data_IF_097437003009
#
_entry.id   IF_097437003009
#
_cell.length_a   1.000
_cell.length_b   1.000
_cell.length_c   1.000
_cell.angle_alpha   90.00
_cell.angle_beta   90.00
_cell.angle_gamma   90.00
#
_symmetry.space_group_name_H-M   'P 1'
#
loop_
_entity.id
_entity.type
_entity.pdbx_description
1 polymer ?
#
# COMPACT_ATOMS: atom_id res chain seq x y z
N UNK A 1 11.85 12.62 9.50
CA UNK A 1 12.83 12.10 9.92
C UNK A 1 13.83 12.85 10.31
N UNK A 2 14.45 13.55 9.27
CA UNK A 2 15.27 15.00 9.27
C UNK A 2 14.97 15.96 10.03
N UNK A 3 13.82 16.35 9.84
CA UNK A 3 13.14 17.64 10.66
C UNK A 3 13.38 17.20 12.11
N UNK A 4 12.90 16.45 12.65
CA UNK A 4 12.93 16.44 14.24
C UNK A 4 14.29 15.91 15.36
N UNK A 5 14.89 15.63 14.08
CA UNK A 5 16.53 15.28 14.33
C UNK A 5 17.57 16.68 14.39
N UNK A 6 16.91 17.84 13.74
CA UNK A 6 17.34 19.10 13.37
C UNK A 6 16.54 19.80 14.61
N UNK A 7 15.11 19.50 15.34
CA UNK A 7 14.89 20.44 16.54
C UNK A 7 15.41 19.60 17.23
N UNK A 8 16.11 18.32 17.69
CA UNK A 8 16.49 17.87 18.58
C UNK A 8 17.60 18.67 18.85
N UNK A 9 18.63 18.60 17.94
CA UNK A 9 19.77 19.13 17.85
C UNK A 9 19.75 20.38 18.25
N UNK A 10 18.81 21.48 17.65
CA UNK A 10 19.01 22.83 18.10
C UNK A 10 18.41 23.16 19.05
N UNK A 11 17.47 22.03 19.74
CA UNK A 11 17.29 22.52 21.63
C UNK A 11 18.38 21.80 22.08
N UNK A 12 18.79 21.08 22.00
CA UNK A 12 20.34 20.67 22.40
C UNK A 12 21.49 21.55 22.64
N UNK A 13 21.78 22.65 21.55
CA UNK A 13 22.36 23.49 21.15
C UNK A 13 22.12 24.91 21.79
N UNK A 14 20.73 24.77 22.65
CA UNK A 14 20.27 26.21 23.12
C UNK A 14 20.65 25.76 24.46
N UNK A 15 20.27 24.30 24.83
CA UNK A 15 20.76 23.98 26.40
C UNK A 15 22.15 24.49 26.59
N UNK A 16 22.87 24.08 25.86
CA UNK A 16 24.58 24.79 26.36
C UNK A 16 24.44 26.04 26.65
N UNK A 17 24.04 27.15 26.36
CA UNK A 17 24.38 28.61 26.78
C UNK A 17 23.24 28.68 28.29
N UNK A 18 22.45 27.22 29.18
CA UNK A 18 22.44 27.16 30.57
C UNK A 18 23.90 26.43 31.41
N UNK A 19 24.90 26.47 30.56
CA UNK A 19 25.35 25.79 31.64
C UNK A 19 26.59 26.51 32.50
N UNK A 20 26.90 26.45 33.75
CA UNK A 20 27.22 27.91 34.17
C UNK A 20 28.74 28.30 33.93
N UNK A 21 29.49 27.75 33.32
CA UNK A 21 30.89 27.50 32.51
C UNK A 21 30.66 28.62 31.34
N UNK A 22 29.37 29.29 30.90
CA UNK A 22 29.31 29.89 29.49
C UNK A 22 28.40 31.29 30.58
N UNK A 23 27.64 31.11 31.47
CA UNK A 23 26.78 32.02 32.35
C UNK A 23 28.01 33.79 32.30
N UNK A 24 29.16 33.74 32.69
CA UNK A 24 29.90 34.65 32.27
C UNK A 24 29.83 35.56 30.83
N UNK A 25 30.08 34.64 29.96
CA UNK A 25 29.70 34.94 28.56
C UNK A 25 28.68 35.62 27.87
N UNK A 26 26.96 35.08 28.68
CA UNK A 26 26.01 35.39 28.57
C UNK A 26 25.38 36.53 29.44
N UNK A 27 26.68 37.36 30.12
CA UNK A 27 25.65 38.50 30.99
C UNK A 27 26.53 39.04 30.33
N UNK A 28 27.72 39.23 29.75
CA UNK A 28 28.65 40.17 29.49
C UNK A 28 27.98 40.74 27.82
N UNK A 29 26.85 39.83 26.96
CA UNK A 29 26.41 39.80 26.12
C UNK A 29 24.95 39.74 25.87
N UNK A 30 24.07 39.87 26.93
CA UNK A 30 22.91 39.63 27.39
C UNK A 30 21.88 40.18 26.43
N UNK A 31 21.62 40.91 25.41
CA UNK A 31 21.26 41.11 24.39
C UNK A 31 21.23 40.40 23.19
N UNK A 32 21.93 40.17 23.09
CA UNK A 32 22.59 39.31 21.57
C UNK A 32 22.49 37.62 22.24
N UNK A 33 22.06 37.36 23.14
CA UNK A 33 22.11 36.08 23.90
C UNK A 33 20.78 36.26 23.60
N UNK A 34 19.73 37.33 24.16
CA UNK A 34 18.41 37.34 24.34
C UNK A 34 17.69 36.83 22.75
N UNK A 35 18.70 38.07 21.61
CA UNK A 35 17.88 37.70 20.08
C UNK A 35 18.30 36.38 19.81
N UNK A 36 19.30 35.55 19.80
CA UNK A 36 19.58 34.61 19.28
C UNK A 36 18.67 32.90 20.43
N UNK A 37 18.51 33.33 21.12
CA UNK A 37 17.76 32.59 21.89
C UNK A 37 16.23 32.66 21.52
N UNK A 38 15.61 34.28 21.00
CA UNK A 38 14.29 33.92 20.62
C UNK A 38 14.19 33.33 18.93
N UNK A 39 15.56 33.61 18.03
CA UNK A 39 15.75 33.46 16.63
C UNK A 39 15.67 31.94 17.16
N UNK A 40 16.16 31.22 17.76
CA UNK A 40 16.36 29.35 18.03
C UNK A 40 14.55 29.19 18.44
N UNK A 41 14.40 30.01 19.22
CA UNK A 41 13.29 29.11 19.89
C UNK A 41 12.10 29.28 18.30
N UNK A 42 11.87 31.00 17.78
CA UNK A 42 10.91 30.73 16.21
C UNK A 42 11.43 29.35 15.29
N UNK A 43 12.86 29.34 14.84
CA UNK A 43 13.22 28.64 14.03
C UNK A 43 12.47 26.99 14.53
N UNK A 44 12.32 26.67 15.92
CA UNK A 44 12.38 25.75 16.23
C UNK A 44 10.70 25.12 16.20
N UNK A 45 9.42 26.46 16.50
CA UNK A 45 8.50 26.47 16.50
C UNK A 45 8.04 26.25 14.83
N UNK A 46 8.52 26.76 13.96
CA UNK A 46 8.44 26.52 12.96
C UNK A 46 9.02 24.95 12.18
N UNK A 47 9.75 24.95 12.41
CA UNK A 47 10.37 23.39 12.26
C UNK A 47 9.50 22.18 12.98
N UNK A 48 8.96 22.70 13.99
CA UNK A 48 7.76 21.70 14.95
C UNK A 48 6.34 21.58 14.05
N UNK A 49 5.83 23.24 13.86
CA UNK A 49 4.70 23.11 12.73
C UNK A 49 4.96 22.49 11.74
N UNK A 50 5.94 22.16 10.81
CA UNK A 50 5.91 22.22 9.67
C UNK A 50 6.17 20.42 9.94
N UNK A 51 6.78 19.57 10.40
CA UNK A 51 7.06 18.22 10.65
C UNK A 51 5.55 18.00 11.80
N UNK A 52 4.69 18.46 11.84
CA UNK A 52 3.41 18.02 12.39
C UNK A 52 2.53 18.26 11.42
N UNK A 53 2.67 19.36 10.32
CA UNK A 53 1.50 19.39 9.07
C UNK A 53 2.09 18.13 8.29
N UNK A 54 3.36 18.07 7.75
CA UNK A 54 3.26 16.62 7.04
C UNK A 54 2.94 15.28 7.80
N UNK A 55 3.04 15.17 9.37
CA UNK A 55 2.85 13.75 9.66
C UNK A 55 1.47 14.00 9.79
N UNK A 56 0.62 14.91 10.04
CA UNK A 56 -1.46 14.73 9.51
C UNK A 56 -1.44 14.50 8.14
N UNK A 57 -0.55 15.22 7.05
CA UNK A 57 -0.44 15.12 5.56
C UNK A 57 -0.18 13.20 5.42
N UNK A 58 0.48 12.35 5.64
CA UNK A 58 0.86 11.21 5.78
C UNK A 58 -0.10 10.22 6.18
N UNK A 59 -0.26 10.99 7.43
CA UNK A 59 -1.83 10.25 8.05
C UNK A 59 -2.70 10.33 7.19
N UNK A 60 -2.98 10.97 6.51
CA UNK A 60 -4.53 11.56 5.68
C UNK A 60 -4.32 10.78 4.99
N UNK A 61 -3.29 10.84 3.84
CA UNK A 61 -2.83 9.93 2.83
C UNK A 61 -2.98 8.27 3.42
N UNK A 62 -2.82 7.72 4.09
CA UNK A 62 -2.52 6.23 4.74
C UNK A 62 -4.27 6.08 4.85
N UNK A 63 -5.11 6.83 5.32
CA UNK A 63 -6.84 6.42 5.78
C UNK A 63 -7.61 6.06 4.14
N UNK A 64 -7.00 7.52 3.81
CA UNK A 64 -7.73 7.33 1.93
C UNK A 64 -7.32 6.19 1.55
N UNK A 65 -6.04 6.04 1.14
CA UNK A 65 -5.61 4.81 0.93
C UNK A 65 -5.65 3.49 1.30
N UNK A 66 -6.48 3.33 2.88
CA UNK A 66 -6.90 2.37 3.21
C UNK A 66 -8.96 2.47 2.58
N UNK A 67 -9.58 3.07 2.56
CA UNK A 67 -10.55 3.23 1.98
C UNK A 67 -10.47 3.05 0.51
N UNK A 68 -9.15 3.33 -0.55
CA UNK A 68 -9.09 2.93 -1.66
C UNK A 68 -8.88 1.66 -1.88
N UNK A 69 -8.27 1.13 -0.79
CA UNK A 69 -8.03 -0.79 -0.70
C UNK A 69 -9.25 -1.52 -0.31
N UNK A 70 -10.36 -1.07 0.61
CA UNK A 70 -11.59 -1.36 0.68
C UNK A 70 -12.29 -1.73 -0.47
N UNK A 71 -12.55 -0.04 -1.59
CA UNK A 71 -12.76 0.08 -2.46
C UNK A 71 -12.89 -1.12 -3.42
N UNK A 72 -11.41 -1.49 -3.91
CA UNK A 72 -10.47 -2.54 -4.64
C UNK A 72 -10.95 -3.36 -4.30
N UNK A 73 -11.15 -4.04 -2.84
CA UNK A 73 -11.23 -5.25 -2.50
C UNK A 73 -12.75 -5.66 -2.89
N UNK A 74 -13.65 -4.78 -2.70
CA UNK A 74 -15.13 -5.28 -2.96
C UNK A 74 -15.07 -5.25 -4.07
N UNK A 75 -14.61 -4.34 -5.22
CA UNK A 75 -14.53 -4.58 -6.83
C UNK A 75 -14.10 -6.36 -6.96
N UNK A 76 -13.46 -6.12 -6.34
CA UNK A 76 -12.39 -7.40 -6.89
C UNK A 76 -13.03 -8.90 -6.28
N UNK A 77 -13.92 -8.99 -5.35
CA UNK A 77 -14.61 -10.30 -4.41
C UNK A 77 -15.98 -10.25 -5.43
N UNK A 78 -16.49 -9.05 -5.75
CA UNK A 78 -17.84 -8.80 -6.83
C UNK A 78 -17.55 -9.78 -8.01
N UNK A 79 -16.07 -9.48 -8.26
CA UNK A 79 -15.65 -10.29 -9.90
C UNK A 79 -14.90 -11.57 -9.61
N UNK A 80 -14.50 -11.98 -8.14
CA UNK A 80 -14.37 -13.33 -8.21
C UNK A 80 -15.63 -14.35 -7.80
N UNK A 81 -16.49 -13.54 -7.19
CA UNK A 81 -17.92 -14.67 -7.05
C UNK A 81 -18.52 -14.33 -8.09
N UNK A 82 -19.08 -13.50 -8.99
CA UNK A 82 -19.32 -13.70 -10.54
C UNK A 82 -18.64 -14.87 -11.37
N UNK A 83 -17.31 -14.92 -11.17
CA UNK A 83 -16.32 -15.31 -12.12
C UNK A 83 -16.43 -17.26 -11.67
N UNK A 84 -16.67 -17.89 -10.19
CA UNK A 84 -17.07 -18.73 -9.73
C UNK A 84 -18.34 -19.00 -9.87
N UNK A 85 -19.35 -18.42 -10.25
CA UNK A 85 -21.07 -19.08 -10.42
C UNK A 85 -21.11 -18.76 -12.12
N UNK A 86 -20.11 -18.24 -13.36
CA UNK A 86 -19.47 -18.78 -14.31
C UNK A 86 -19.51 -19.88 -14.38
N UNK A 87 -18.04 -20.49 -13.57
CA UNK A 87 -17.22 -21.35 -13.56
C UNK A 87 -18.09 -22.86 -12.69
N UNK A 88 -18.89 -22.75 -11.83
CA UNK A 88 -19.86 -23.58 -11.60
C UNK A 88 -21.21 -24.15 -12.60
N UNK A 89 -21.29 -22.77 -12.99
CA UNK A 89 -22.58 -23.32 -14.58
C UNK A 89 -21.75 -24.25 -15.58
N UNK A 90 -21.00 -23.76 -16.22
CA UNK A 90 -20.00 -24.25 -16.63
C UNK A 90 -20.23 -26.00 -16.43
N UNK A 91 -19.75 -25.88 -15.13
CA UNK A 91 -19.57 -27.34 -14.84
C UNK A 91 -20.43 -27.97 -14.27
N UNK A 92 -21.82 -27.38 -14.19
CA UNK A 92 -23.07 -27.92 -13.93
C UNK A 92 -23.33 -28.46 -15.25
N UNK A 93 -23.36 -28.16 -16.28
CA UNK A 93 -23.89 -27.97 -17.95
C UNK A 93 -23.33 -28.75 -18.56
N UNK A 94 -22.08 -28.68 -19.16
CA UNK A 94 -21.30 -29.10 -19.76
C UNK A 94 -20.59 -30.48 -19.13
N UNK A 95 -21.01 -31.29 -18.10
CA UNK A 95 -20.51 -32.66 -18.29
C UNK A 95 -19.84 -33.97 -18.64
N UNK A 96 -20.80 -33.42 -20.03
CA UNK A 96 -21.08 -34.37 -21.64
C UNK A 96 -19.86 -34.45 -22.37
N UNK A 97 -18.79 -33.07 -23.13
CA UNK A 97 -18.58 -33.34 -23.94
C UNK A 97 -17.17 -32.30 -24.06
N UNK A 98 -16.07 -32.72 -23.57
CA UNK A 98 -14.96 -32.25 -23.04
C UNK A 98 -14.28 -32.11 -24.27
N UNK A 99 -14.37 -31.01 -25.08
CA UNK A 99 -13.49 -30.29 -26.30
C UNK A 99 -13.29 -28.76 -25.85
N UNK A 100 -11.15 -28.69 -26.00
CA UNK A 100 -11.36 -27.55 -25.36
C UNK A 100 -11.44 -26.18 -26.47
N UNK A 101 -12.11 -26.29 -27.46
CA UNK A 101 -12.92 -25.60 -28.45
C UNK A 101 -14.25 -25.05 -27.71
N UNK A 102 -15.13 -25.73 -27.26
CA UNK A 102 -16.61 -26.01 -26.07
C UNK A 102 -16.24 -24.50 -25.32
N UNK A 103 -14.97 -25.05 -24.73
CA UNK A 103 -14.85 -24.21 -23.70
C UNK A 103 -14.02 -22.75 -23.87
N UNK A 104 -13.29 -22.80 -24.71
CA UNK A 104 -12.97 -21.59 -25.24
C UNK A 104 -14.45 -20.53 -25.96
N UNK A 105 -15.58 -21.67 -26.75
CA UNK A 105 -16.44 -20.93 -27.43
C UNK A 105 -17.74 -20.52 -26.29
N UNK A 106 -17.49 -20.88 -25.07
CA UNK A 106 -18.29 -20.42 -24.04
C UNK A 106 -17.75 -19.34 -23.21
N UNK A 107 -16.55 -18.95 -23.01
CA UNK A 107 -15.99 -18.06 -22.23
C UNK A 107 -15.51 -16.92 -22.84
N UNK A 108 -15.41 -17.07 -24.28
CA UNK A 108 -15.73 -15.89 -25.72
C UNK A 108 -16.88 -15.43 -25.34
N UNK A 109 -18.73 -15.88 -24.85
CA UNK A 109 -19.76 -15.55 -24.93
C UNK A 109 -19.45 -15.06 -23.48
N UNK A 110 -19.29 -15.67 -22.33
CA UNK A 110 -19.45 -15.40 -21.11
C UNK A 110 -18.13 -15.21 -20.74
N UNK A 111 -17.43 -13.78 -20.98
CA UNK A 111 -15.85 -13.26 -20.41
C UNK A 111 -15.98 -12.72 -19.06
N UNK A 112 -15.25 -13.69 -18.24
CA UNK A 112 -15.30 -13.46 -16.93
C UNK A 112 -15.20 -11.77 -16.84
N UNK A 113 -15.35 -10.78 -15.62
CA UNK A 113 -15.42 -9.84 -15.17
C UNK A 113 -13.97 -9.35 -14.61
N UNK A 114 -13.07 -8.51 -15.69
CA UNK A 114 -12.33 -8.24 -15.06
C UNK A 114 -12.12 -6.63 -14.08
N UNK A 115 -11.64 -6.80 -12.83
CA UNK A 115 -11.71 -5.35 -12.23
C UNK A 115 -10.94 -4.21 -12.59
N UNK A 116 -11.47 -3.77 -13.72
CA UNK A 116 -10.91 -2.61 -14.02
C UNK A 116 -10.91 -1.10 -12.75
N UNK A 117 -11.11 -1.43 -12.25
CA UNK A 117 -11.01 -0.71 -11.14
C UNK A 117 -10.06 -0.63 -10.52
N UNK A 118 -8.96 -1.68 -10.10
CA UNK A 118 -7.70 -2.19 -9.84
C UNK A 118 -6.92 -1.21 -10.86
N UNK A 119 -7.11 -1.37 -12.14
CA UNK A 119 -5.96 -0.60 -13.15
C UNK A 119 -5.97 0.95 -12.76
N UNK A 120 -6.94 1.30 -12.48
CA UNK A 120 -7.60 2.86 -12.38
C UNK A 120 -6.53 3.34 -11.34
N UNK A 121 -6.57 2.43 -10.21
CA UNK A 121 -6.54 2.34 -8.33
C UNK A 121 -4.55 2.13 -8.76
N UNK A 122 -4.23 1.52 -9.72
CA UNK A 122 -2.84 1.26 -9.96
C UNK A 122 -1.53 2.31 -10.79
N UNK A 123 -2.87 3.11 -11.07
CA UNK A 123 -2.14 4.49 -12.01
C UNK A 123 -2.17 5.54 -11.21
N UNK A 124 -2.73 5.83 -9.86
CA UNK A 124 -3.44 6.70 -9.12
C UNK A 124 -1.83 6.60 -7.98
N UNK A 125 -0.56 8.22 -7.92
CA UNK A 125 -0.55 8.66 -7.19
C UNK A 125 -0.09 7.62 -6.09
N UNK A 126 -0.90 8.31 -5.54
CA UNK A 126 -1.86 7.93 -3.91
C UNK A 126 -1.62 6.34 -3.51
N UNK A 127 -1.35 5.62 -4.76
CA UNK A 127 -1.46 3.74 -4.86
C UNK A 127 -0.01 3.84 -4.74
N UNK A 128 0.77 4.71 -5.72
CA UNK A 128 2.19 4.01 -5.86
C UNK A 128 2.90 4.61 -5.07
N UNK A 129 2.65 5.67 -4.45
CA UNK A 129 3.51 6.04 -3.32
C UNK A 129 3.53 5.27 -2.14
N UNK A 130 2.26 5.39 -1.86
CA UNK A 130 2.19 4.53 -0.06
C UNK A 130 1.64 2.87 -0.48
N UNK A 131 1.87 2.41 -1.55
CA UNK A 131 1.91 0.91 -1.18
C UNK A 131 3.16 0.27 -1.26
N UNK A 132 2.91 -0.42 -0.09
CA UNK A 132 4.62 -1.23 0.07
C UNK A 132 4.84 -1.45 -1.96
N UNK A 133 6.42 -1.96 -1.90
CA UNK A 133 7.03 -2.05 -3.20
C UNK A 133 6.73 -3.58 -3.40
N UNK A 134 6.42 -4.41 -2.50
CA UNK A 134 6.63 -5.84 -2.65
C UNK A 134 5.04 -6.22 -3.10
N UNK A 135 3.59 -5.72 -2.33
CA UNK A 135 1.93 -5.67 -3.04
C UNK A 135 2.03 -4.68 -4.33
N UNK A 136 2.89 -3.55 -4.56
CA UNK A 136 2.95 -3.45 -5.85
C UNK A 136 3.16 -4.25 -7.20
N UNK A 137 4.19 -4.76 -6.88
CA UNK A 137 4.95 -5.85 -7.75
C UNK A 137 4.06 -6.66 -7.67
N UNK A 138 3.64 -7.26 -7.16
CA UNK A 138 3.02 -8.63 -7.03
C UNK A 138 1.66 -8.50 -7.48
N UNK A 139 1.29 -7.54 -7.26
CA UNK A 139 -0.34 -6.61 -7.39
C UNK A 139 -0.32 -6.41 -9.44
N UNK A 140 0.82 -5.87 -9.39
CA UNK A 140 0.42 -5.46 -11.22
C UNK A 140 1.06 -6.99 -12.05
N UNK A 141 1.83 -7.73 -11.52
CA UNK A 141 1.91 -9.20 -12.18
C UNK A 141 0.38 -9.78 -12.25
N UNK A 142 -0.10 -9.84 -10.95
CA UNK A 142 -1.58 -10.29 -11.02
C UNK A 142 -2.41 -9.73 -12.17
N UNK A 143 -2.74 -8.69 -12.29
CA UNK A 143 -3.27 -7.86 -12.81
C UNK A 143 -3.04 -8.03 -14.52
N UNK A 144 -1.24 -8.34 -15.05
CA UNK A 144 -0.98 -8.53 -16.52
C UNK A 144 -1.63 -9.81 -16.69
N UNK A 145 -1.38 -10.87 -16.10
CA UNK A 145 -1.95 -12.32 -16.05
C UNK A 145 -2.92 -12.58 -16.31
N UNK A 146 -3.97 -11.70 -15.52
CA UNK A 146 -5.51 -11.65 -15.41
C UNK A 146 -5.61 -11.14 -17.31
N UNK A 147 -5.20 -10.22 -17.20
CA UNK A 147 -5.66 -9.68 -18.93
C UNK A 147 -5.34 -10.34 -20.17
N UNK A 148 -4.78 -11.57 -19.63
CA UNK A 148 -3.93 -12.58 -20.70
C UNK A 148 -4.56 -13.50 -20.64
N UNK A 149 -5.40 -14.51 -19.31
CA UNK A 149 -6.17 -14.96 -19.05
C UNK A 149 -7.51 -15.34 -19.51
N UNK A 150 -8.31 -13.68 -19.48
CA UNK A 150 -9.50 -13.71 -19.10
C UNK A 150 -10.19 -14.33 -20.07
N UNK A 151 -10.07 -14.63 -21.61
CA UNK A 151 -10.58 -15.74 -22.09
C UNK A 151 -10.22 -17.01 -22.69
N UNK A 152 -8.95 -17.43 -21.96
CA UNK A 152 -8.76 -18.68 -22.54
C UNK A 152 -7.99 -19.54 -21.18
N UNK A 153 -7.93 -19.01 -19.86
CA UNK A 153 -7.38 -19.66 -18.92
C UNK A 153 -8.14 -19.30 -18.05
N UNK A 154 -9.45 -19.43 -17.62
CA UNK A 154 -10.33 -19.41 -16.64
C UNK A 154 -9.83 -19.45 -15.18
N UNK A 155 -9.42 -20.82 -15.07
CA UNK A 155 -8.64 -21.52 -13.88
C UNK A 155 -7.35 -20.42 -13.34
N UNK A 156 -6.62 -19.79 -14.23
CA UNK A 156 -5.97 -19.18 -14.16
C UNK A 156 -6.05 -17.78 -13.63
N UNK A 157 -7.28 -17.18 -14.12
CA UNK A 157 -7.88 -16.25 -13.99
C UNK A 157 -8.02 -16.09 -12.10
N UNK A 158 -9.27 -17.17 -12.26
CA UNK A 158 -9.71 -16.98 -11.05
C UNK A 158 -8.70 -17.05 -9.51
N UNK A 159 -7.54 -18.34 -9.88
CA UNK A 159 -6.32 -17.99 -8.94
C UNK A 159 -5.71 -16.84 -9.08
N UNK A 160 -5.10 -15.82 -9.78
CA UNK A 160 -5.07 -14.27 -9.72
C UNK A 160 -5.82 -13.87 -9.15
N UNK A 161 -6.80 -13.85 -9.45
CA UNK A 161 -7.99 -12.67 -8.60
C UNK A 161 -8.23 -12.84 -7.07
N UNK A 162 -7.69 -13.86 -6.94
CA UNK A 162 -8.31 -14.58 -5.54
C UNK A 162 -6.54 -14.50 -4.88
N UNK A 163 -5.54 -14.10 -5.58
CA UNK A 163 -3.84 -13.68 -4.85
C UNK A 163 -4.43 -12.30 -5.01
N UNK A 164 -4.68 -11.50 -5.51
CA UNK A 164 -5.40 -9.93 -5.61
C UNK A 164 -5.55 -9.44 -4.70
N UNK A 165 -6.90 -10.42 -4.18
CA UNK A 165 -7.64 -9.84 -3.08
C UNK A 165 -6.59 -10.29 -1.60
N UNK A 166 -5.95 -11.22 -1.45
CA UNK A 166 -4.86 -11.68 -0.82
C UNK A 166 -4.07 -10.17 -0.47
N UNK A 167 -3.63 -9.70 -1.60
CA UNK A 167 -2.81 -9.42 -1.18
C UNK A 167 -3.20 -7.71 -0.79
N UNK A 168 -4.29 -7.32 -1.43
CA UNK A 168 -5.40 -5.84 -0.55
C UNK A 168 -5.47 -6.06 0.55
N UNK A 169 -5.93 -7.43 0.95
CA UNK A 169 -6.31 -7.50 2.07
C UNK A 169 -4.70 -7.64 3.19
N UNK A 170 -3.47 -8.39 3.04
CA UNK A 170 -2.12 -7.81 3.72
C UNK A 170 -1.79 -6.32 3.62
N UNK A 171 -2.35 -5.83 2.44
CA UNK A 171 -1.49 -4.40 2.12
C UNK A 171 -2.34 -3.86 3.23
N UNK A 172 -3.31 -3.96 3.40
CA UNK A 172 -4.52 -3.53 4.45
C UNK A 172 -4.23 -3.66 5.88
N UNK A 173 -3.38 -4.48 6.24
CA UNK A 173 -3.40 -4.91 7.27
C UNK A 173 -2.28 -4.20 8.06
N UNK A 174 -1.05 -4.48 6.85
CA UNK A 174 0.45 -3.37 7.24
C UNK A 174 -0.14 -1.98 7.26
N UNK A 175 -0.78 -1.37 6.21
CA UNK A 175 -1.33 -0.03 6.29
C UNK A 175 -1.87 0.05 8.15
N UNK A 176 -3.08 -0.54 7.92
CA UNK A 176 -3.53 -0.57 9.54
C UNK A 176 -2.27 -0.43 10.79
N UNK A 177 -1.53 -0.70 10.48
CA UNK A 177 -0.27 -1.25 11.43
C UNK A 177 -0.37 -2.75 12.22
N UNK A 178 -1.15 -3.36 11.67
CA UNK A 178 -1.74 -4.62 12.48
C UNK A 178 0.16 -5.92 11.84
N UNK A 179 0.65 -5.81 10.87
CA UNK A 179 1.60 -6.75 10.65
C UNK A 179 2.47 -5.37 9.99
N UNK A 180 4.33 -6.66 10.80
CA UNK A 180 5.05 -5.23 9.93
C UNK A 180 5.32 -5.82 8.70
N UNK A 181 6.37 -4.91 7.80
CA UNK A 181 6.42 -4.72 6.60
C UNK A 181 7.06 -6.12 6.22
N UNK A 182 8.18 -6.51 6.62
CA UNK A 182 8.92 -8.15 6.89
C UNK A 182 7.84 -9.11 7.16
N UNK A 183 6.51 -9.06 7.35
CA UNK A 183 5.54 -10.10 7.49
C UNK A 183 4.71 -10.04 6.82
N UNK A 184 4.71 -9.03 6.03
CA UNK A 184 3.89 -8.32 4.64
C UNK A 184 4.73 -9.54 3.94
N UNK A 185 6.13 -9.02 3.53
CA UNK A 185 6.89 -9.62 2.66
C UNK A 185 6.69 -11.03 2.42
N UNK A 186 6.75 -11.91 3.95
CA UNK A 186 7.10 -13.17 4.37
C UNK A 186 5.48 -13.72 3.70
N UNK A 187 4.60 -13.26 4.45
CA UNK A 187 3.11 -13.51 3.64
C UNK A 187 2.90 -13.31 2.19
N UNK A 188 3.10 -12.78 1.69
CA UNK A 188 3.02 -12.98 0.46
C UNK A 188 4.03 -13.69 -0.83
N UNK A 189 5.05 -14.24 -0.41
CA UNK A 189 6.20 -14.88 -1.18
C UNK A 189 5.78 -16.26 -0.29
N UNK A 190 5.31 -16.87 0.70
CA UNK A 190 4.43 -17.91 0.90
C UNK A 190 2.98 -18.31 -0.12
N UNK A 191 2.59 -17.07 0.22
CA UNK A 191 1.17 -17.36 -0.63
C UNK A 191 1.13 -17.85 -2.21
N UNK A 192 2.70 -16.87 -2.84
CA UNK A 192 2.80 -17.42 -4.30
C UNK A 192 3.05 -18.67 -4.19
N UNK A 193 4.15 -18.98 -3.34
CA UNK A 193 4.29 -20.14 -3.88
C UNK A 193 3.65 -21.49 -3.44
N UNK A 194 2.64 -20.98 -2.59
CA UNK A 194 1.59 -21.63 -2.61
C UNK A 194 1.08 -22.08 -3.86
N UNK A 195 0.86 -20.79 -4.64
CA UNK A 195 -0.01 -20.85 -5.89
C UNK A 195 0.76 -21.62 -7.37
N UNK A 196 2.12 -21.62 -6.68
CA UNK A 196 3.05 -22.40 -7.92
C UNK A 196 2.58 -23.88 -7.76
N UNK A 197 3.07 -24.12 -6.36
CA UNK A 197 3.20 -25.27 -6.09
C UNK A 197 1.64 -26.30 -6.44
N UNK A 198 0.38 -25.31 -6.19
CA UNK A 198 -0.78 -26.07 -6.83
C UNK A 198 -1.15 -25.37 -8.28
N UNK A 199 -0.16 -24.86 -9.53
CA UNK A 199 -0.59 -25.33 -10.57
C UNK A 199 0.46 -26.65 -11.41
N UNK A 200 1.17 -27.18 -10.41
CA UNK A 200 1.53 -28.74 -10.90
C UNK A 200 0.97 -29.48 -10.56
#
# INVERSE_FOLDING_TARGET
>A
MAYLITTVILIACCSVFFIPKFKQFTKNNELASNFVLTLVATLVGVLLAIAISNYDEDERERRDLIKLLYAAKAVASESLDYSHAVMDYYQSNEAGEETKESKARFFKNNPLPYPDYLDALMSQQLFIKNLSQESLTELSESLIVMKRAKTYRPRLFISNLTFALYILDQERLFQEGKISEMELELRLSEKERQLEEGKN
#
